data_IF_009434424550
#
_entry.id   IF_009434424550
#
_cell.length_a   1.000
_cell.length_b   1.000
_cell.length_c   1.000
_cell.angle_alpha   90.00
_cell.angle_beta   90.00
_cell.angle_gamma   90.00
#
_symmetry.space_group_name_H-M   'P 1'
#
loop_
_entity.id
_entity.type
_entity.pdbx_description
1 polymer ?
#
# COMPACT_ATOMS: atom_id res chain seq x y z
N UNK A 1 -0.33 -0.54 4.71
CA UNK A 1 0.55 0.67 3.92
C UNK A 1 0.99 -0.31 2.51
N UNK A 2 1.10 -0.06 1.74
CA UNK A 2 1.52 -1.09 0.29
C UNK A 2 2.78 -0.54 0.19
N UNK A 3 3.78 -1.66 0.43
CA UNK A 3 5.13 -1.94 -0.09
C UNK A 3 5.78 -1.33 -1.20
N UNK A 4 4.58 -1.85 -2.28
CA UNK A 4 5.34 -2.03 -3.62
C UNK A 4 4.79 -0.43 -4.19
N UNK A 5 4.24 0.76 -3.51
CA UNK A 5 3.89 2.05 -3.50
C UNK A 5 4.89 2.90 -2.80
N UNK A 6 5.52 2.07 -2.07
CA UNK A 6 7.07 2.87 -1.14
C UNK A 6 8.25 2.23 -2.77
N UNK A 7 8.65 0.82 -2.89
CA UNK A 7 9.11 0.61 -3.81
C UNK A 7 9.35 1.55 -5.37
N UNK A 8 8.18 2.02 -5.57
CA UNK A 8 8.22 2.83 -6.57
C UNK A 8 8.67 4.19 -6.56
N UNK A 9 8.05 4.54 -5.33
CA UNK A 9 8.88 6.19 -4.85
C UNK A 9 10.24 6.30 -4.76
N UNK A 10 10.68 5.11 -4.09
CA UNK A 10 11.93 4.61 -3.84
C UNK A 10 12.72 4.71 -4.81
N UNK A 11 12.52 3.90 -6.04
CA UNK A 11 13.01 4.22 -7.92
C UNK A 11 13.22 5.74 -7.98
N UNK A 12 11.98 6.59 -7.69
CA UNK A 12 12.11 7.61 -8.22
C UNK A 12 13.54 8.33 -7.44
N UNK A 13 13.28 8.73 -6.47
CA UNK A 13 14.69 8.80 -5.58
C UNK A 13 16.57 8.47 -5.50
N UNK A 14 15.83 6.83 -6.11
CA UNK A 14 17.66 6.02 -5.92
C UNK A 14 18.38 7.11 -6.74
N UNK A 15 18.42 7.91 -8.07
CA UNK A 15 19.58 7.96 -8.80
C UNK A 15 20.46 9.60 -8.11
N UNK A 16 19.60 9.69 -7.18
CA UNK A 16 20.23 11.40 -6.12
C UNK A 16 20.81 11.07 -4.76
N UNK A 17 19.42 9.74 -4.53
CA UNK A 17 20.17 9.19 -2.79
C UNK A 17 20.19 8.32 -3.13
N UNK A 18 21.54 8.15 -2.20
CA UNK A 18 22.23 6.34 -2.16
C UNK A 18 21.30 5.67 -0.64
N UNK A 19 20.44 6.24 0.15
CA UNK A 19 19.23 5.64 0.91
C UNK A 19 18.37 5.40 0.42
N UNK A 20 17.43 5.70 -0.79
CA UNK A 20 16.80 5.13 -1.48
C UNK A 20 16.94 3.79 -2.30
N UNK A 21 18.30 3.90 -2.58
CA UNK A 21 18.23 2.69 -3.22
C UNK A 21 18.86 2.07 -2.35
N UNK A 22 19.53 2.04 -1.16
CA UNK A 22 19.53 0.92 -0.08
C UNK A 22 18.19 0.78 0.34
N UNK A 23 17.00 1.40 1.10
CA UNK A 23 16.15 1.03 1.08
C UNK A 23 15.20 -0.09 0.23
N UNK A 24 15.18 0.82 -0.78
CA UNK A 24 14.41 -0.10 -2.01
C UNK A 24 15.05 -1.69 -2.00
N UNK A 25 16.48 -1.68 -1.88
CA UNK A 25 17.14 -3.47 -2.12
C UNK A 25 16.86 -3.86 -0.58
N UNK A 26 17.05 -3.22 -0.03
CA UNK A 26 16.39 -4.07 2.20
C UNK A 26 15.04 -4.42 1.95
N UNK A 27 14.32 -3.31 1.04
CA UNK A 27 12.80 -4.03 1.32
C UNK A 27 12.76 -5.42 0.55
N UNK A 28 13.09 -5.09 -0.81
CA UNK A 28 13.15 -6.39 -1.82
C UNK A 28 13.80 -7.89 -1.17
N UNK A 29 14.90 -7.78 -0.44
CA UNK A 29 15.36 -8.64 0.50
C UNK A 29 14.56 -9.02 1.29
N UNK A 30 13.68 -8.32 2.16
CA UNK A 30 13.01 -8.60 3.52
C UNK A 30 12.13 -9.67 2.24
N UNK A 31 11.39 -9.62 1.42
CA UNK A 31 9.97 -9.77 0.67
C UNK A 31 10.38 -11.37 -0.10
N UNK A 32 11.95 -10.95 -0.77
CA UNK A 32 12.10 -12.70 -1.19
C UNK A 32 12.96 -13.63 -0.06
N UNK A 33 13.13 -13.24 1.28
CA UNK A 33 14.30 -13.92 2.08
C UNK A 33 13.60 -13.66 3.32
N UNK A 34 12.27 -13.70 3.49
CA UNK A 34 11.61 -13.00 5.04
C UNK A 34 12.46 -13.49 6.39
N UNK A 35 12.80 -14.82 6.46
CA UNK A 35 13.61 -15.59 7.03
C UNK A 35 15.15 -16.01 7.42
N UNK A 36 15.58 -15.18 6.81
CA UNK A 36 16.98 -15.10 6.55
C UNK A 36 17.69 -14.34 7.80
N UNK A 37 17.35 -13.34 8.25
CA UNK A 37 17.41 -12.76 9.60
C UNK A 37 15.97 -12.78 10.45
N UNK A 38 17.19 -12.90 11.19
CA UNK A 38 15.93 -12.03 12.70
C UNK A 38 14.85 -11.05 12.58
N UNK A 39 13.66 -10.81 12.99
CA UNK A 39 12.98 -9.32 12.90
C UNK A 39 13.64 -8.06 13.40
N UNK A 40 14.56 -8.61 14.69
CA UNK A 40 15.48 -7.13 15.37
C UNK A 40 16.51 -6.91 14.09
N UNK A 41 16.99 -7.83 13.35
CA UNK A 41 18.19 -7.66 12.74
C UNK A 41 17.53 -6.48 11.24
N UNK A 42 16.35 -6.65 10.86
CA UNK A 42 15.55 -6.18 9.40
C UNK A 42 15.27 -4.94 10.21
N UNK A 43 14.70 -4.87 11.58
CA UNK A 43 14.02 -3.60 12.36
C UNK A 43 15.70 -2.42 12.49
N UNK A 44 16.76 -2.96 13.04
CA UNK A 44 18.18 -2.47 12.97
C UNK A 44 18.33 -1.76 11.79
N UNK A 45 18.79 -2.86 10.51
CA UNK A 45 19.01 -2.14 9.41
C UNK A 45 17.64 -0.97 8.66
N UNK A 46 16.71 -1.49 9.07
CA UNK A 46 15.77 0.03 8.57
C UNK A 46 16.04 0.84 8.86
N UNK A 47 16.09 1.15 10.79
CA UNK A 47 16.40 2.34 10.99
C UNK A 47 17.81 2.68 11.20
N UNK A 48 18.66 2.01 10.30
CA UNK A 48 20.08 2.57 10.32
C UNK A 48 19.95 3.83 8.79
N UNK A 49 19.21 2.71 8.05
CA UNK A 49 18.90 3.62 6.69
C UNK A 49 18.69 4.42 6.56
N UNK A 50 17.17 4.59 7.43
CA UNK A 50 16.67 6.15 7.68
C UNK A 50 17.50 7.36 8.11
N UNK A 51 18.37 6.63 9.28
CA UNK A 51 19.12 7.13 10.19
C UNK A 51 20.50 8.25 8.96
N UNK A 52 20.64 7.41 8.08
CA UNK A 52 21.54 7.76 6.98
C UNK A 52 20.69 8.60 6.16
N UNK A 53 19.67 8.02 5.47
CA UNK A 53 18.76 9.01 4.55
C UNK A 53 18.53 10.94 5.74
N UNK A 54 17.92 10.89 6.84
CA UNK A 54 18.44 11.89 7.41
C UNK A 54 19.55 13.00 7.16
N UNK A 55 20.36 12.43 7.61
CA UNK A 55 22.42 12.92 7.29
C UNK A 55 22.26 13.10 5.71
N UNK A 56 21.65 12.41 4.92
CA UNK A 56 22.17 12.59 3.53
C UNK A 56 21.15 14.05 3.03
N UNK A 57 20.24 14.06 3.44
CA UNK A 57 19.10 15.13 3.23
C UNK A 57 19.54 16.42 3.55
N UNK A 58 19.91 16.05 4.88
CA UNK A 58 20.59 17.59 5.53
C UNK A 58 19.56 18.49 5.43
N UNK A 59 18.25 18.32 5.82
CA UNK A 59 17.78 19.27 5.19
C UNK A 59 17.45 20.95 6.75
N UNK A 60 17.73 22.00 6.35
CA UNK A 60 17.44 22.62 7.21
C UNK A 60 16.35 24.06 6.87
N UNK A 61 15.13 23.85 7.44
CA UNK A 61 14.12 24.88 6.80
C UNK A 61 14.69 26.10 7.52
N UNK A 62 14.13 26.91 5.92
CA UNK A 62 14.40 28.16 5.85
C UNK A 62 13.83 29.21 7.12
N UNK A 63 14.68 30.01 7.62
CA UNK A 63 14.23 31.15 8.61
C UNK A 63 13.17 31.55 7.98
N UNK A 64 11.94 31.81 7.92
CA UNK A 64 11.26 32.03 7.10
C UNK A 64 11.01 33.70 7.34
N UNK A 65 11.78 35.19 6.78
CA UNK A 65 10.80 35.97 6.72
C UNK A 65 9.53 35.95 6.39
N UNK A 66 8.80 36.22 7.10
CA UNK A 66 7.31 36.76 6.63
C UNK A 66 6.40 36.25 5.33
N UNK A 67 7.16 35.10 5.21
CA UNK A 67 5.63 34.49 4.75
C UNK A 67 4.87 33.80 5.28
N UNK A 68 3.13 33.87 4.88
CA UNK A 68 1.93 33.19 5.98
C UNK A 68 2.53 32.19 5.13
N UNK A 69 2.26 30.41 6.19
CA UNK A 69 2.16 29.26 6.10
C UNK A 69 3.64 28.58 5.91
N UNK A 70 3.25 27.33 5.61
CA UNK A 70 4.01 26.51 6.23
C UNK A 70 5.17 26.24 5.15
N UNK A 71 6.62 26.12 5.25
CA UNK A 71 7.56 25.84 4.87
C UNK A 71 6.86 24.71 3.78
N UNK A 72 7.10 24.52 2.32
CA UNK A 72 7.13 23.36 1.80
C UNK A 72 8.36 22.00 2.26
N UNK A 73 8.41 20.90 2.82
CA UNK A 73 9.28 19.97 2.73
C UNK A 73 9.24 19.47 1.33
N UNK A 74 10.67 19.04 1.08
CA UNK A 74 10.91 18.40 0.22
C UNK A 74 10.61 16.92 -0.15
N UNK A 75 9.86 16.91 -1.41
CA UNK A 75 9.25 15.10 -1.18
C UNK A 75 9.96 14.00 -0.83
N UNK A 76 11.45 14.01 -1.14
CA UNK A 76 12.27 12.70 -0.74
C UNK A 76 12.16 12.96 1.05
N UNK A 77 12.01 14.40 1.87
CA UNK A 77 12.20 14.23 3.05
C UNK A 77 10.80 13.22 3.97
N UNK A 78 9.51 13.92 3.16
CA UNK A 78 8.05 13.92 3.14
C UNK A 78 8.00 12.13 3.32
N UNK A 79 9.22 11.51 2.25
CA UNK A 79 8.89 10.42 1.88
C UNK A 79 9.82 9.55 3.39
N UNK A 80 10.85 10.30 3.70
CA UNK A 80 11.71 9.56 5.08
C UNK A 80 10.66 9.46 6.11
N UNK A 81 10.28 10.81 6.36
CA UNK A 81 9.63 11.08 7.61
C UNK A 81 8.19 9.89 7.50
N UNK A 82 7.44 9.71 6.35
CA UNK A 82 6.49 8.64 6.20
C UNK A 82 6.92 7.25 6.76
N UNK A 83 7.95 7.04 6.09
CA UNK A 83 8.75 5.66 6.47
C UNK A 83 8.78 5.77 7.83
N UNK A 84 9.07 6.82 8.79
CA UNK A 84 10.26 6.47 9.92
C UNK A 84 8.69 6.50 10.66
N UNK A 85 7.51 7.48 10.52
CA UNK A 85 6.30 7.07 11.32
C UNK A 85 5.48 6.30 10.93
N UNK A 86 5.34 5.28 9.88
CA UNK A 86 5.23 3.98 9.35
C UNK A 86 5.48 3.03 9.47
N UNK A 87 6.67 2.69 10.53
CA UNK A 87 7.50 1.78 10.61
C UNK A 87 7.05 0.57 11.05
N UNK A 88 5.76 0.35 11.73
CA UNK A 88 5.43 -0.58 12.23
C UNK A 88 4.42 -1.34 11.23
N UNK A 89 4.10 -0.73 10.20
CA UNK A 89 2.77 -0.80 9.19
C UNK A 89 3.85 -1.28 8.03
N UNK A 90 5.20 -0.57 7.85
CA UNK A 90 6.19 -0.82 6.35
C UNK A 90 6.37 -2.42 6.81
N UNK A 91 6.75 -2.83 8.08
CA UNK A 91 7.33 -3.82 8.86
C UNK A 91 6.36 -5.32 9.05
N UNK A 92 5.41 -4.89 9.05
CA UNK A 92 3.97 -5.44 9.34
C UNK A 92 4.21 -7.05 8.35
N UNK A 93 4.39 -7.28 7.41
CA UNK A 93 4.68 -8.44 6.69
C UNK A 93 5.54 -9.58 6.97
N UNK A 94 6.77 -8.47 7.59
CA UNK A 94 7.41 -9.84 8.99
C UNK A 94 7.34 -10.04 9.86
N UNK A 95 6.23 -9.53 10.62
CA UNK A 95 5.48 -10.10 11.90
C UNK A 95 4.53 -11.06 11.61
N UNK A 96 3.78 -10.21 10.72
CA UNK A 96 2.30 -11.43 10.79
C UNK A 96 2.24 -12.00 8.71
N UNK A 97 2.29 -13.43 9.54
CA UNK A 97 2.55 -14.34 8.25
C UNK A 97 1.22 -13.69 7.21
N UNK A 98 -0.01 -13.24 7.51
CA UNK A 98 -0.94 -13.26 6.90
C UNK A 98 -0.99 -12.02 5.98
N UNK A 99 -0.23 -11.00 6.19
CA UNK A 99 0.07 -9.35 5.73
C UNK A 99 1.09 -9.97 4.66
N UNK A 100 0.31 -9.43 3.40
CA UNK A 100 1.23 -9.76 2.65
C UNK A 100 1.95 -8.58 2.22
N UNK A 101 2.82 -8.55 1.41
CA UNK A 101 3.99 -7.23 0.97
C UNK A 101 3.08 -6.13 0.08
N UNK A 102 2.06 -6.58 -0.59
CA UNK A 102 1.22 -5.72 -1.63
C UNK A 102 -0.06 -5.56 -1.19
N UNK A 103 -0.61 -4.67 -1.13
CA UNK A 103 -2.17 -4.68 -1.23
C UNK A 103 -2.75 -4.54 -2.53
N UNK A 104 -2.39 -5.32 -3.69
CA UNK A 104 -2.54 -5.56 -5.00
C UNK A 104 -4.65 -5.92 -4.96
N UNK A 105 -4.18 -6.85 -4.06
CA UNK A 105 -5.79 -7.66 -3.91
C UNK A 105 -6.90 -6.83 -3.41
N UNK A 106 -6.42 -6.10 -2.64
CA UNK A 106 -7.32 -5.81 -2.26
C UNK A 106 -7.92 -4.21 -3.21
N UNK A 107 -6.62 -3.43 -3.62
CA UNK A 107 -6.92 -2.48 -4.82
C UNK A 107 -7.60 -2.70 -6.09
N UNK A 108 -7.25 -4.30 -6.32
CA UNK A 108 -7.94 -5.06 -7.72
C UNK A 108 -9.49 -5.16 -6.97
N UNK A 109 -9.74 -5.46 -6.49
CA UNK A 109 -10.88 -5.40 -5.42
C UNK A 109 -12.10 -3.82 -5.39
N UNK A 110 -11.27 -3.16 -4.52
CA UNK A 110 -11.72 -1.67 -5.34
C UNK A 110 -12.00 -1.19 -6.46
N UNK A 111 -11.51 -1.49 -7.18
CA UNK A 111 -10.53 -1.05 -8.54
C UNK A 111 -12.42 -0.72 -9.25
N UNK A 112 -12.96 -1.88 -9.67
CA UNK A 112 -14.65 -1.40 -10.37
C UNK A 112 -15.61 -0.90 -9.85
N UNK A 113 -15.32 -0.36 -8.41
CA UNK A 113 -15.98 1.08 -7.74
C UNK A 113 -15.68 2.06 -8.53
N UNK A 114 -14.53 2.49 -8.63
CA UNK A 114 -13.69 3.26 -9.32
C UNK A 114 -13.50 3.50 -10.77
N UNK A 115 -13.95 2.57 -11.41
CA UNK A 115 -14.05 2.47 -12.91
C UNK A 115 -15.62 2.66 -13.27
N UNK A 116 -16.22 2.16 -12.75
CA UNK A 116 -17.83 2.43 -12.73
C UNK A 116 -17.78 4.08 -12.15
N UNK A 117 -17.36 4.87 -11.34
CA UNK A 117 -17.67 6.17 -10.94
C UNK A 117 -16.89 6.97 -12.09
N UNK A 118 -15.81 6.26 -13.07
CA UNK A 118 -15.05 7.29 -13.71
C UNK A 118 -15.91 6.88 -15.43
N UNK A 119 -16.59 5.97 -15.61
CA UNK A 119 -17.24 5.23 -16.73
C UNK A 119 -19.01 6.18 -16.56
N UNK A 120 -19.63 5.69 -15.72
CA UNK A 120 -21.09 6.07 -15.46
C UNK A 120 -21.39 7.09 -14.29
N UNK A 121 -20.26 7.77 -13.92
CA UNK A 121 -20.69 8.72 -13.01
C UNK A 121 -20.56 8.38 -11.77
N UNK A 122 -21.25 9.19 -10.85
CA UNK A 122 -21.59 8.64 -9.33
C UNK A 122 -23.07 7.78 -9.25
N UNK A 123 -22.80 6.71 -8.34
CA UNK A 123 -24.47 6.15 -7.89
C UNK A 123 -25.39 7.54 -7.54
N UNK A 124 -26.23 7.50 -8.54
CA UNK A 124 -27.57 7.75 -7.71
C UNK A 124 -28.56 8.01 -6.53
N UNK A 125 -27.94 6.76 -5.78
CA UNK A 125 -28.39 6.94 -4.39
C UNK A 125 -27.38 5.56 -3.83
N UNK A 126 -27.41 6.11 -2.37
CA UNK A 126 -26.81 4.98 -1.74
C UNK A 126 -27.00 3.44 -1.59
N UNK A 127 -28.33 3.00 -1.55
CA UNK A 127 -28.87 1.71 -2.08
C UNK A 127 -28.29 1.23 -3.25
N UNK A 128 -28.13 1.98 -4.27
CA UNK A 128 -27.60 1.59 -5.28
C UNK A 128 -25.73 1.31 -5.25
N UNK A 129 -25.33 2.00 -4.82
CA UNK A 129 -24.13 1.58 -4.50
C UNK A 129 -23.32 0.14 -3.37
N UNK A 130 -24.39 0.69 -2.13
CA UNK A 130 -24.36 -0.53 -1.55
C UNK A 130 -24.44 -2.24 -2.52
N UNK A 131 -25.71 -1.80 -3.39
CA UNK A 131 -25.86 -3.27 -3.71
C UNK A 131 -25.02 -3.66 -4.88
N UNK A 132 -23.91 -2.63 -5.67
CA UNK A 132 -23.28 -2.84 -6.42
C UNK A 132 -21.95 -3.17 -5.62
N UNK A 133 -21.55 -2.90 -4.60
CA UNK A 133 -20.50 -2.88 -3.61
C UNK A 133 -21.03 -4.83 -3.20
N UNK A 134 -22.10 -5.20 -2.67
CA UNK A 134 -22.63 -6.39 -2.41
C UNK A 134 -22.16 -7.35 -3.40
N UNK A 135 -22.69 -7.30 -4.66
CA UNK A 135 -22.36 -8.12 -6.02
C UNK A 135 -20.93 -8.48 -6.32
N UNK A 136 -20.36 -7.12 -6.11
CA UNK A 136 -18.88 -7.00 -7.04
C UNK A 136 -18.18 -8.14 -5.77
N UNK A 137 -18.16 -7.97 -4.52
CA UNK A 137 -18.16 -8.48 -3.02
C UNK A 137 -18.33 -10.13 -3.54
N UNK A 138 -19.46 -10.64 -3.78
CA UNK A 138 -19.60 -12.38 -4.23
C UNK A 138 -19.36 -12.60 -5.32
N UNK A 139 -19.09 -11.36 -6.39
CA UNK A 139 -18.19 -12.40 -7.66
C UNK A 139 -16.79 -12.22 -7.46
N UNK A 140 -16.22 -11.39 -6.49
CA UNK A 140 -15.17 -11.20 -5.88
C UNK A 140 -14.54 -12.54 -5.02
N UNK A 141 -14.82 -12.97 -4.17
CA UNK A 141 -15.53 -14.15 -3.55
C UNK A 141 -14.97 -15.27 -4.40
N UNK A 142 -15.98 -15.39 -5.39
CA UNK A 142 -16.30 -16.86 -5.91
C UNK A 142 -14.95 -16.78 -6.88
N UNK A 143 -14.36 -15.96 -7.49
CA UNK A 143 -13.19 -16.00 -8.02
C UNK A 143 -12.17 -16.71 -7.23
N UNK A 144 -11.89 -16.66 -5.92
CA UNK A 144 -10.95 -16.06 -5.22
C UNK A 144 -11.04 -17.71 -4.56
N UNK A 145 -12.17 -18.08 -4.28
CA UNK A 145 -12.83 -19.74 -3.83
C UNK A 145 -12.91 -20.80 -5.27
N UNK A 146 -11.92 -19.94 -6.40
CA UNK A 146 -12.42 -21.06 -7.74
C UNK A 146 -13.47 -21.54 -8.38
N UNK A 147 -14.52 -20.72 -8.10
CA UNK A 147 -15.92 -20.81 -8.36
C UNK A 147 -16.24 -20.21 -9.56
N UNK A 148 -17.10 -20.85 -10.38
CA UNK A 148 -17.39 -20.54 -11.61
C UNK A 148 -18.37 -19.09 -11.17
N UNK A 149 -18.24 -18.01 -11.64
CA UNK A 149 -18.93 -16.73 -11.34
C UNK A 149 -19.99 -17.16 -11.67
N UNK A 150 -20.37 -17.58 -12.60
CA UNK A 150 -22.32 -17.85 -13.74
C UNK A 150 -22.73 -18.83 -12.51
N UNK A 151 -22.51 -19.82 -12.48
CA UNK A 151 -22.91 -21.02 -11.30
C UNK A 151 -23.09 -20.15 -9.97
N UNK A 152 -22.17 -19.52 -9.38
CA UNK A 152 -22.34 -18.70 -8.38
C UNK A 152 -23.62 -17.72 -7.93
N UNK A 153 -23.22 -17.23 -8.88
CA UNK A 153 -24.72 -15.93 -9.00
C UNK A 153 -26.22 -16.73 -9.72
N UNK A 154 -26.26 -17.76 -10.52
CA UNK A 154 -27.81 -18.52 -10.56
C UNK A 154 -27.80 -18.88 -9.53
N UNK A 155 -27.34 -19.47 -8.41
CA UNK A 155 -27.25 -20.38 -6.99
C UNK A 155 -27.66 -18.79 -6.49
N UNK A 156 -27.34 -18.17 -6.35
CA UNK A 156 -27.38 -16.64 -5.56
C UNK A 156 -28.84 -16.10 -5.75
N UNK A 157 -29.46 -16.35 -6.83
CA UNK A 157 -30.18 -15.67 -7.34
C UNK A 157 -31.74 -16.93 -7.08
N UNK A 158 -31.17 -17.84 -7.14
CA UNK A 158 -32.24 -19.17 -6.37
C UNK A 158 -31.86 -19.43 -4.73
N UNK A 159 -31.21 -18.08 -3.97
CA UNK A 159 -31.40 -18.25 -2.54
C UNK A 159 -30.73 -19.14 -2.05
N UNK A 160 -29.91 -19.88 -2.75
CA UNK A 160 -28.95 -20.91 -2.38
C UNK A 160 -27.54 -20.56 -2.63
N UNK A 161 -27.39 -19.22 -1.62
CA UNK A 161 -25.19 -18.78 -2.38
C UNK A 161 -24.62 -19.81 -2.13
N UNK A 162 -23.88 -19.83 -3.17
CA UNK A 162 -22.25 -21.00 -2.20
C UNK A 162 -21.29 -20.38 -0.95
N UNK A 163 -21.79 -19.31 -0.94
CA UNK A 163 -21.06 -18.55 0.24
C UNK A 163 -22.06 -17.96 1.25
N UNK A 164 -21.53 -18.79 2.61
CA UNK A 164 -22.10 -18.62 3.58
C UNK A 164 -21.63 -17.56 4.85
#
# INVERSE_FOLDING_TARGET
MCNQHIVRELIYFEEKYSWASEMKAWLLSCNQEPAAKSLEKWQQAYSKILKNGYLEINFKPAKSNRQRGRTAKPKELNLLERLDYHKTNVLAFLKEAEVPFTNNQAEQDVRMAKVKQKVSGNFRSWNGAELFATIRSYISTSIKQKQGVFKALQQAMQKEPILS
#
